data_IF_489149530178
#
_entry.id   IF_489149530178
#
_cell.length_a   1.000
_cell.length_b   1.000
_cell.length_c   1.000
_cell.angle_alpha   90.00
_cell.angle_beta   90.00
_cell.angle_gamma   90.00
#
_symmetry.space_group_name_H-M   'P 1'
#
loop_
_entity.id
_entity.type
_entity.pdbx_description
1 polymer ?
#
# COMPACT_ATOMS: atom_id res chain seq x y z
N UNK A 1 41.48 9.65 28.63
CA UNK A 1 41.59 10.04 27.78
C UNK A 1 40.32 8.53 27.44
N UNK A 2 39.25 8.53 27.75
CA UNK A 2 38.57 7.46 27.63
C UNK A 2 37.70 7.66 25.89
N UNK A 3 37.77 6.98 25.34
CA UNK A 3 37.34 6.87 23.89
C UNK A 3 35.15 6.75 24.41
N UNK A 4 34.82 7.46 23.37
CA UNK A 4 33.69 7.52 23.26
C UNK A 4 32.78 6.54 23.17
N UNK A 5 31.99 6.19 23.43
CA UNK A 5 31.14 4.90 22.90
C UNK A 5 30.60 4.87 21.29
N UNK A 6 30.94 4.24 20.55
CA UNK A 6 30.40 4.14 19.26
C UNK A 6 28.87 3.99 19.41
N UNK A 7 28.47 5.23 18.27
CA UNK A 7 27.05 4.92 18.47
C UNK A 7 26.39 4.31 17.93
N UNK A 8 25.22 3.64 18.09
CA UNK A 8 24.37 2.61 17.41
C UNK A 8 23.96 2.99 16.75
N UNK A 9 23.71 1.94 15.79
CA UNK A 9 22.83 2.14 14.43
C UNK A 9 21.51 2.81 14.71
N UNK A 10 20.94 2.86 15.82
CA UNK A 10 19.25 3.46 15.39
C UNK A 10 19.76 5.19 16.05
N UNK A 11 20.95 5.30 16.84
CA UNK A 11 21.35 6.60 16.85
C UNK A 11 22.11 7.19 15.41
N UNK A 12 22.71 6.51 14.70
CA UNK A 12 23.30 7.20 13.37
C UNK A 12 21.88 7.74 13.05
N UNK A 13 20.84 6.34 12.63
CA UNK A 13 19.56 6.71 12.04
C UNK A 13 18.41 7.98 12.33
N UNK A 14 18.76 8.32 14.00
CA UNK A 14 17.91 9.29 14.30
C UNK A 14 19.06 10.42 13.73
N UNK A 15 19.82 10.67 14.25
CA UNK A 15 20.88 11.70 13.25
C UNK A 15 20.63 12.03 12.07
N UNK A 16 20.83 10.94 10.61
CA UNK A 16 20.43 11.32 10.35
C UNK A 16 19.31 11.52 9.53
N UNK A 17 18.33 11.03 10.38
CA UNK A 17 16.41 12.09 10.53
C UNK A 17 16.40 13.00 10.30
N UNK A 18 17.49 13.59 11.22
CA UNK A 18 17.16 15.00 12.03
C UNK A 18 17.61 15.84 10.98
N UNK A 19 18.89 15.74 10.20
CA UNK A 19 19.56 16.39 9.43
C UNK A 19 19.13 16.92 8.61
N UNK A 20 18.11 15.51 7.69
CA UNK A 20 17.22 15.52 6.48
C UNK A 20 16.03 16.43 6.80
N UNK A 21 15.68 16.98 7.80
CA UNK A 21 14.47 17.65 8.72
C UNK A 21 14.89 19.19 8.30
N UNK A 22 16.06 19.09 8.89
CA UNK A 22 16.78 20.56 8.75
C UNK A 22 17.27 21.30 7.61
N UNK A 23 17.17 20.26 6.79
CA UNK A 23 17.99 20.66 5.30
C UNK A 23 16.56 21.39 3.87
N UNK A 24 16.36 22.23 3.92
CA UNK A 24 15.51 22.79 2.37
C UNK A 24 15.89 22.30 1.35
N UNK A 25 16.92 21.76 1.16
CA UNK A 25 17.65 20.84 -0.22
C UNK A 25 16.90 19.62 -0.23
N UNK A 26 15.88 19.10 0.18
CA UNK A 26 15.54 17.86 0.21
C UNK A 26 15.39 16.75 -1.31
N UNK A 27 15.18 17.93 -2.13
CA UNK A 27 15.46 16.94 -3.42
C UNK A 27 16.92 16.77 -3.77
N UNK A 28 17.75 18.02 -3.76
CA UNK A 28 19.10 17.67 -4.12
C UNK A 28 19.79 16.18 -2.94
N UNK A 29 19.63 16.23 -2.11
CA UNK A 29 19.78 15.41 -0.73
C UNK A 29 19.33 13.83 -1.32
N UNK A 30 17.61 13.90 -1.41
CA UNK A 30 17.27 12.69 -2.13
C UNK A 30 17.86 12.36 -3.46
N UNK A 31 18.51 12.86 -4.39
CA UNK A 31 19.28 12.41 -5.42
C UNK A 31 20.57 11.99 -5.36
N UNK A 32 21.15 12.83 -4.48
CA UNK A 32 22.67 12.64 -4.02
C UNK A 32 22.88 10.86 -2.69
N UNK A 33 21.82 10.96 -2.30
CA UNK A 33 21.52 9.70 -1.22
C UNK A 33 21.28 8.21 -2.57
N UNK A 34 20.60 7.96 -3.18
CA UNK A 34 20.07 7.86 -4.67
C UNK A 34 21.35 7.21 -5.25
N UNK A 35 21.93 7.88 -5.56
CA UNK A 35 23.66 7.97 -6.16
C UNK A 35 24.56 6.89 -5.17
N UNK A 36 24.44 7.67 -3.99
CA UNK A 36 25.51 6.88 -3.20
C UNK A 36 24.64 5.17 -3.15
N UNK A 37 23.77 5.31 -2.67
CA UNK A 37 22.84 3.97 -2.78
C UNK A 37 23.20 2.95 -3.54
N UNK A 38 23.44 3.51 -5.01
CA UNK A 38 23.29 2.51 -5.74
C UNK A 38 25.23 2.47 -6.01
N UNK A 39 25.80 3.23 -5.36
CA UNK A 39 27.60 3.00 -5.53
C UNK A 39 27.69 1.95 -4.26
N UNK A 40 26.90 1.83 -3.66
CA UNK A 40 26.95 0.76 -2.44
C UNK A 40 26.57 -0.55 -2.77
N UNK A 41 25.87 -0.70 -3.98
CA UNK A 41 25.06 -1.91 -4.03
C UNK A 41 24.06 -1.84 -2.85
N UNK A 42 24.02 -1.09 -2.12
CA UNK A 42 22.70 -0.79 -0.88
C UNK A 42 21.10 -0.32 -1.86
N UNK A 43 20.77 -0.56 -2.78
CA UNK A 43 19.60 -0.46 -3.42
C UNK A 43 18.52 -0.19 -2.18
N UNK A 44 17.64 1.52 -2.01
CA UNK A 44 17.11 1.03 -1.49
C UNK A 44 15.48 0.31 -1.88
N UNK A 45 14.91 -0.53 -1.83
CA UNK A 45 13.96 -1.71 -2.42
C UNK A 45 13.17 -0.79 -2.37
N UNK A 46 13.12 0.50 -3.51
CA UNK A 46 11.70 0.93 -4.62
C UNK A 46 10.65 0.24 -4.06
N UNK A 47 9.64 0.32 -3.03
CA UNK A 47 8.76 -0.64 -2.89
C UNK A 47 7.77 0.26 -4.17
N UNK A 48 7.98 0.62 -4.94
CA UNK A 48 7.93 0.65 -6.36
C UNK A 48 8.03 -0.90 -6.99
N UNK A 49 7.88 -1.61 -6.64
CA UNK A 49 7.87 -2.85 -7.52
C UNK A 49 7.10 -2.53 -8.72
N UNK A 50 6.45 -3.09 -10.33
CA UNK A 50 5.80 -2.73 -10.96
C UNK A 50 5.33 -4.18 -10.37
N UNK A 51 4.09 -3.42 -9.26
CA UNK A 51 3.06 -4.24 -8.72
C UNK A 51 2.07 -5.21 -9.34
N UNK A 52 2.05 -6.04 -10.05
CA UNK A 52 1.16 -6.69 -10.51
C UNK A 52 -0.55 -5.97 -10.48
N UNK A 53 -1.04 -5.54 -11.46
CA UNK A 53 -2.75 -4.81 -10.64
C UNK A 53 -2.97 -5.32 -9.81
N UNK A 54 -3.47 -5.00 -9.22
CA UNK A 54 -4.29 -6.20 -7.89
C UNK A 54 -5.21 -7.46 -8.22
N UNK A 55 -5.29 -8.46 -8.22
CA UNK A 55 -6.21 -9.16 -8.63
C UNK A 55 -7.78 -8.46 -8.34
N UNK A 56 -7.70 -7.78 -7.11
CA UNK A 56 -9.32 -7.54 -6.78
C UNK A 56 -9.70 -6.03 -7.47
N UNK A 57 -9.08 -5.14 -8.48
CA UNK A 57 -8.75 -4.37 -8.69
C UNK A 57 -9.96 -4.49 -10.17
N UNK A 58 -10.98 -3.50 -10.25
CA UNK A 58 -11.33 -3.80 -11.38
C UNK A 58 -10.13 -3.01 -13.06
N UNK A 59 -10.13 -3.52 -13.72
CA UNK A 59 -9.15 -2.85 -14.68
C UNK A 59 -9.25 -1.27 -15.04
N UNK A 60 -10.87 -0.61 -15.24
CA UNK A 60 -10.47 0.59 -14.81
C UNK A 60 -10.43 1.71 -13.97
N UNK A 61 -10.19 0.91 -12.69
CA UNK A 61 -9.82 1.40 -11.58
C UNK A 61 -8.53 1.96 -11.31
N UNK A 62 -8.29 2.88 -11.71
CA UNK A 62 -7.02 3.97 -11.33
C UNK A 62 -6.42 4.00 -9.92
N UNK A 63 -6.92 3.72 -9.27
CA UNK A 63 -6.68 3.87 -7.71
C UNK A 63 -5.49 2.78 -7.34
N UNK A 64 -4.37 3.15 -6.91
CA UNK A 64 -3.53 2.61 -6.44
C UNK A 64 -3.23 1.32 -5.43
N UNK A 65 -3.02 0.41 -4.55
CA UNK A 65 -2.96 -0.20 -3.97
C UNK A 65 -3.06 0.28 -2.45
N UNK A 66 -3.74 -0.34 -1.22
CA UNK A 66 -3.44 0.25 0.28
C UNK A 66 -2.32 -0.70 0.54
N UNK A 67 -1.79 -1.78 0.01
CA UNK A 67 -0.87 -2.54 0.54
C UNK A 67 -0.82 -4.11 0.08
N UNK A 68 -0.67 -5.17 0.70
CA UNK A 68 -0.72 -6.25 -0.19
C UNK A 68 -2.11 -6.85 -0.12
N UNK A 69 -2.35 -7.83 -1.01
CA UNK A 69 -3.73 -8.71 -0.22
C UNK A 69 -3.75 -9.08 0.26
N UNK A 70 -4.73 -9.15 1.21
CA UNK A 70 -5.24 -9.81 2.45
C UNK A 70 -6.66 -9.93 2.49
N UNK A 71 -7.16 -9.59 1.79
CA UNK A 71 -8.63 -11.21 1.82
C UNK A 71 -8.78 -11.85 0.44
N UNK A 72 -9.73 -12.40 0.22
CA UNK A 72 -10.35 -12.68 -0.88
C UNK A 72 -12.13 -12.77 -0.54
N UNK A 73 -12.28 -11.80 -2.13
CA UNK A 73 -13.83 -11.92 -2.42
C UNK A 73 -14.71 -12.93 -3.20
N UNK A 74 -15.45 -13.40 -2.78
CA UNK A 74 -15.86 -14.13 -3.85
C UNK A 74 -17.66 -14.04 -4.05
N UNK A 75 -17.92 -13.96 -5.69
CA UNK A 75 -19.41 -13.90 -5.93
C UNK A 75 -20.32 -15.44 -5.52
N UNK A 76 -21.29 -15.01 -5.84
CA UNK A 76 -22.08 -15.74 -6.00
C UNK A 76 -22.32 -17.27 -6.49
N UNK A 77 -21.49 -17.32 -7.31
CA UNK A 77 -20.98 -18.80 -7.92
C UNK A 77 -19.84 -19.03 -7.23
N UNK A 78 -19.13 -18.79 -6.20
CA UNK A 78 -17.63 -18.92 -5.65
C UNK A 78 -16.88 -18.77 -6.33
N UNK A 79 -16.47 -17.78 -7.28
CA UNK A 79 -15.64 -17.28 -8.33
C UNK A 79 -15.40 -16.34 -7.55
N UNK A 80 -13.74 -16.65 -7.32
CA UNK A 80 -13.24 -14.92 -6.28
C UNK A 80 -11.63 -14.29 -6.81
N UNK A 81 -11.84 -13.66 -6.11
CA UNK A 81 -10.39 -12.56 -6.28
C UNK A 81 -9.26 -12.44 -5.38
N UNK A 82 -8.18 -12.64 -4.94
CA UNK A 82 -7.30 -11.93 -3.74
C UNK A 82 -7.30 -10.32 -3.65
N UNK A 83 -7.32 -9.47 -3.09
CA UNK A 83 -7.57 -8.31 -3.15
C UNK A 83 -6.56 -7.31 -1.58
N UNK A 84 -6.09 -5.95 -1.62
CA UNK A 84 -6.08 -5.50 -0.80
C UNK A 84 -7.25 -4.64 0.15
N UNK A 85 -6.83 -4.27 0.87
CA UNK A 85 -8.26 -3.94 1.80
C UNK A 85 -8.93 -2.85 0.84
N UNK A 86 -8.34 -1.70 0.13
CA UNK A 86 -9.35 -1.14 -0.63
C UNK A 86 -9.54 -1.65 -1.81
N UNK A 87 -9.12 -2.67 -2.93
CA UNK A 87 -9.78 -2.92 -3.93
C UNK A 87 -10.69 -3.88 -3.62
N UNK A 88 -10.77 -4.25 -2.67
CA UNK A 88 -11.31 -5.77 -2.34
C UNK A 88 -12.84 -4.90 -1.46
N UNK A 89 -12.75 -3.78 -1.31
CA UNK A 89 -13.64 -2.86 -0.50
C UNK A 89 -14.74 -2.67 -2.10
N UNK A 90 -14.00 -2.16 -2.85
CA UNK A 90 -14.85 -1.50 -4.30
C UNK A 90 -15.15 -2.79 -4.95
N UNK A 91 -14.65 -4.01 -5.02
CA UNK A 91 -14.99 -5.01 -5.92
C UNK A 91 -16.01 -5.83 -5.14
N UNK A 92 -15.82 -5.98 -3.77
CA UNK A 92 -17.41 -6.77 -2.97
C UNK A 92 -18.56 -5.65 -2.86
N UNK A 93 -18.22 -4.27 -2.74
CA UNK A 93 -19.78 -3.09 -3.20
C UNK A 93 -20.08 -3.62 -4.31
N UNK A 94 -19.51 -4.11 -5.49
CA UNK A 94 -19.70 -3.86 -6.86
C UNK A 94 -20.91 -5.54 -6.94
N UNK A 95 -20.42 -6.33 -6.01
CA UNK A 95 -21.26 -7.48 -6.33
C UNK A 95 -22.54 -7.55 -5.77
N UNK A 96 -23.26 -8.38 -6.54
CA UNK A 96 -24.60 -8.81 -5.43
C UNK A 96 -24.90 -10.47 -4.66
N UNK A 97 -24.53 -10.32 -3.55
CA UNK A 97 -24.35 -11.47 -2.89
C UNK A 97 -22.80 -12.12 -2.06
N UNK A 98 -21.89 -10.56 -2.00
CA UNK A 98 -20.97 -11.07 -2.86
C UNK A 98 -20.32 -10.99 -1.59
N UNK A 99 -18.97 -12.39 -1.13
CA UNK A 99 -18.54 -12.39 0.34
C UNK A 99 -16.99 -12.48 0.15
N UNK A 100 -17.17 -12.31 1.52
CA UNK A 100 -15.26 -11.58 1.86
C UNK A 100 -15.09 -12.45 3.16
N UNK A 101 -13.51 -13.02 2.50
CA UNK A 101 -12.70 -13.96 3.90
C UNK A 101 -11.45 -13.69 3.98
N UNK A 102 -10.78 -13.61 5.25
CA UNK A 102 -9.37 -13.15 5.40
C UNK A 102 -8.58 -14.36 4.62
N UNK A 103 -7.36 -14.01 4.02
CA UNK A 103 -6.09 -14.86 3.99
C UNK A 103 -5.50 -15.48 5.26
N UNK A 104 -4.94 -16.58 4.96
CA UNK A 104 -4.43 -16.84 6.22
C UNK A 104 -3.91 -16.29 7.05
N UNK A 105 -2.79 -15.65 6.76
CA UNK A 105 -1.37 -14.53 7.40
C UNK A 105 -2.14 -13.05 6.96
N UNK A 106 -3.30 -12.66 7.30
CA UNK A 106 -4.07 -11.22 6.96
C UNK A 106 -3.91 -10.98 8.28
N UNK A 107 -4.07 -9.41 8.85
CA UNK A 107 -3.88 -8.84 9.67
C UNK A 107 -5.21 -9.03 10.37
N UNK A 108 -5.76 -9.44 11.81
CA UNK A 108 -6.66 -9.95 12.43
C UNK A 108 -8.05 -8.39 11.77
N UNK A 109 -9.03 -9.03 11.91
CA UNK A 109 -10.79 -8.08 11.59
C UNK A 109 -9.90 -7.84 9.68
N UNK A 110 -9.27 -8.12 9.40
CA UNK A 110 -9.45 -7.53 7.47
C UNK A 110 -10.51 -7.77 6.75
N UNK A 111 -11.30 -9.16 6.97
CA UNK A 111 -11.96 -9.25 6.30
C UNK A 111 -13.14 -8.31 6.92
N UNK A 112 -13.41 -8.39 8.19
CA UNK A 112 -14.62 -7.19 8.56
C UNK A 112 -14.45 -5.41 8.52
N UNK A 113 -13.47 -5.11 8.30
CA UNK A 113 -13.08 -3.89 7.59
C UNK A 113 -13.21 -3.77 6.43
N UNK A 114 -13.29 -4.84 5.39
CA UNK A 114 -13.62 -4.87 3.73
C UNK A 114 -15.23 -4.42 4.19
N UNK A 115 -15.39 -5.51 4.62
CA UNK A 115 -16.90 -5.80 4.25
C UNK A 115 -17.90 -4.72 5.26
N UNK A 116 -17.11 -3.93 6.37
CA UNK A 116 -18.18 -2.51 6.73
C UNK A 116 -17.51 -1.41 5.37
N UNK A 117 -16.73 -1.07 5.41
CA UNK A 117 -16.17 -0.21 4.34
C UNK A 117 -17.42 -0.19 3.30
N UNK A 118 -17.15 -1.91 2.61
CA UNK A 118 -18.19 -2.36 1.32
C UNK A 118 -19.27 -1.80 1.61
N UNK A 119 -20.01 -1.71 2.92
CA UNK A 119 -21.44 -1.74 2.67
C UNK A 119 -21.80 0.03 2.54
N UNK A 120 -20.76 0.78 2.54
CA UNK A 120 -20.91 2.66 2.72
C UNK A 120 -20.14 3.08 1.35
N UNK A 121 -19.60 1.97 0.60
CA UNK A 121 -19.10 2.27 -0.63
C UNK A 121 -20.00 1.98 -2.03
N UNK A 122 -20.09 3.03 -2.56
CA UNK A 122 -20.88 3.46 -3.98
C UNK A 122 -20.46 1.73 -4.65
N UNK A 123 -21.43 1.01 -5.54
CA UNK A 123 -21.37 -0.24 -6.41
C UNK A 123 -20.65 0.84 -7.85
N UNK A 124 -19.35 0.52 -8.09
CA UNK A 124 -18.88 0.87 -9.36
C UNK A 124 -18.17 2.18 -8.92
N UNK A 125 -17.42 2.08 -7.80
CA UNK A 125 -16.95 3.38 -7.34
C UNK A 125 -15.50 4.36 -8.62
N UNK A 126 -15.05 2.78 -9.44
CA UNK A 126 -14.37 3.28 -10.49
C UNK A 126 -14.43 4.12 -11.24
N UNK A 127 -15.64 3.98 -11.80
CA UNK A 127 -16.93 4.68 -12.52
C UNK A 127 -16.74 6.08 -12.61
N UNK A 128 -16.13 6.92 -12.70
CA UNK A 128 -16.36 8.52 -12.52
C UNK A 128 -17.73 9.02 -12.92
N UNK A 129 -18.67 9.24 -12.02
CA UNK A 129 -19.98 9.89 -11.90
C UNK A 129 -19.54 10.92 -13.49
N UNK A 130 -20.37 11.03 -14.27
CA UNK A 130 -20.37 11.86 -15.42
C UNK A 130 -20.99 13.49 -14.71
N UNK A 131 -20.05 14.30 -14.48
CA UNK A 131 -20.39 15.49 -14.54
C UNK A 131 -21.66 15.48 -14.94
N UNK A 132 -22.63 15.85 -14.58
CA UNK A 132 -24.60 15.93 -15.05
C UNK A 132 -24.20 18.07 -15.67
N UNK A 133 -23.87 17.97 -17.04
CA UNK A 133 -24.57 18.42 -17.69
C UNK A 133 -25.39 17.87 -18.91
#
# INVERSE_FOLDING_TARGET
MGALPEPTDLQVAISVAQQLLDSDQVLSLREALRLLLRALDAEPVSTTVDTPRCPAAHPDDPDPCSGPPVVTVLDTHQVGAHGCEHHATRLLASLDGGRVYPLPDAPEGAAIRVFKAAAVTAPYAWVKRGAGQ
#
